data_IF_351969094834
#
_entry.id   IF_351969094834
#
_cell.length_a   1.000
_cell.length_b   1.000
_cell.length_c   1.000
_cell.angle_alpha   90.00
_cell.angle_beta   90.00
_cell.angle_gamma   90.00
#
_symmetry.space_group_name_H-M   'P 1'
#
loop_
_entity.id
_entity.type
_entity.pdbx_description
1 polymer ?
#
# COMPACT_ATOMS: atom_id res chain seq x y z
N UNK A 1 -3.32 -14.23 11.12
CA UNK A 1 -2.40 -14.43 10.14
C UNK A 1 -1.84 -12.73 9.71
N UNK A 2 -0.78 -12.37 10.25
CA UNK A 2 -0.52 -11.01 10.06
C UNK A 2 -0.36 -10.36 8.14
N UNK A 3 -1.41 -9.15 8.90
CA UNK A 3 -1.25 -8.32 7.69
C UNK A 3 -0.40 -8.66 6.16
N UNK A 4 0.76 -8.90 6.44
CA UNK A 4 1.60 -8.46 5.88
C UNK A 4 1.95 -9.96 5.03
N UNK A 5 1.79 -11.14 6.11
CA UNK A 5 2.13 -12.25 5.71
C UNK A 5 0.66 -12.78 4.29
N UNK A 6 -0.26 -11.97 5.07
CA UNK A 6 -1.42 -11.92 4.02
C UNK A 6 -1.15 -11.65 2.62
N UNK A 7 -0.78 -10.11 2.83
CA UNK A 7 -0.43 -9.54 1.24
C UNK A 7 0.28 -10.26 0.46
N UNK A 8 1.71 -10.99 1.27
CA UNK A 8 2.36 -11.60 0.48
C UNK A 8 2.01 -13.10 -0.36
N UNK A 9 1.02 -13.62 -0.20
CA UNK A 9 0.24 -14.70 -0.85
C UNK A 9 0.31 -14.41 -1.88
N UNK A 10 0.11 -12.94 -2.68
CA UNK A 10 -0.32 -12.65 -4.26
C UNK A 10 1.05 -12.04 -4.79
N UNK A 11 2.21 -12.24 -4.17
CA UNK A 11 3.89 -11.64 -4.69
C UNK A 11 3.81 -13.13 -5.84
N UNK A 12 3.99 -12.66 -6.94
CA UNK A 12 4.38 -13.66 -7.71
C UNK A 12 6.37 -13.86 -7.81
N UNK A 13 6.85 -15.08 -8.52
CA UNK A 13 8.24 -14.50 -8.47
C UNK A 13 9.09 -14.32 -7.46
N UNK A 14 10.43 -14.20 -7.48
CA UNK A 14 11.23 -14.15 -6.89
C UNK A 14 12.01 -12.42 -6.80
N UNK A 15 11.95 -11.84 -8.36
CA UNK A 15 12.00 -10.48 -8.25
C UNK A 15 10.58 -9.64 -8.28
N UNK A 16 11.22 -9.15 -7.52
CA UNK A 16 10.17 -7.83 -6.74
C UNK A 16 10.24 -6.40 -6.78
N UNK A 17 10.12 -5.65 -6.95
CA UNK A 17 9.57 -4.42 -6.71
C UNK A 17 8.81 -3.29 -5.76
N UNK A 18 9.57 -2.84 -5.04
CA UNK A 18 8.50 -2.16 -4.41
C UNK A 18 8.51 -0.63 -4.19
N UNK A 19 7.51 0.30 -5.03
CA UNK A 19 7.30 1.38 -5.32
C UNK A 19 6.56 1.98 -3.74
N UNK A 20 6.98 2.90 -3.46
CA UNK A 20 7.43 3.78 -2.06
C UNK A 20 7.78 2.88 -0.98
N UNK A 21 9.23 2.50 -1.28
CA UNK A 21 9.63 1.48 -0.49
C UNK A 21 10.10 2.10 0.87
N UNK A 22 10.24 3.32 1.46
CA UNK A 22 11.52 4.31 2.25
C UNK A 22 10.35 4.18 3.22
N UNK A 23 8.78 4.05 3.32
CA UNK A 23 8.17 4.72 4.38
C UNK A 23 8.62 6.19 5.01
N UNK A 24 7.68 7.12 5.53
CA UNK A 24 8.16 7.92 6.97
C UNK A 24 9.33 7.81 7.65
N UNK A 25 9.79 6.49 7.97
CA UNK A 25 10.11 6.23 9.05
C UNK A 25 10.73 4.53 9.10
N UNK A 26 11.54 4.40 8.09
CA UNK A 26 12.03 3.04 7.76
C UNK A 26 13.12 2.23 9.28
N UNK A 27 11.89 1.62 10.03
CA UNK A 27 12.78 0.72 11.05
C UNK A 27 12.97 -0.89 10.54
N UNK A 28 14.30 -1.05 10.54
CA UNK A 28 14.47 -2.30 9.95
C UNK A 28 13.45 -3.76 10.56
N UNK A 29 13.39 -3.97 11.90
CA UNK A 29 13.06 -4.28 12.78
C UNK A 29 11.37 -4.65 12.67
N UNK A 30 10.90 -3.61 12.43
CA UNK A 30 9.38 -3.21 12.00
C UNK A 30 8.48 -4.09 11.49
N UNK A 31 7.46 -4.38 12.20
CA UNK A 31 6.53 -5.39 11.25
C UNK A 31 6.04 -4.52 10.66
N UNK A 32 5.98 -3.57 10.48
CA UNK A 32 4.96 -2.94 9.47
C UNK A 32 5.72 -2.28 8.11
N UNK A 33 7.06 -2.03 8.39
CA UNK A 33 7.63 -1.66 7.20
C UNK A 33 7.54 -2.92 6.21
N UNK A 34 6.90 -2.74 5.24
CA UNK A 34 6.84 -3.87 4.71
C UNK A 34 8.06 -3.99 3.43
N UNK A 35 8.83 -3.14 3.36
CA UNK A 35 10.46 -3.27 2.12
C UNK A 35 11.14 -4.34 3.20
N UNK A 36 11.19 -4.23 4.14
CA UNK A 36 11.80 -5.12 5.00
C UNK A 36 11.42 -6.62 4.93
N UNK A 37 10.25 -6.39 4.90
CA UNK A 37 9.61 -7.75 4.95
C UNK A 37 9.66 -8.46 3.70
N UNK A 38 9.73 -7.40 2.98
CA UNK A 38 9.38 -8.25 1.44
C UNK A 38 11.19 -8.55 0.79
N UNK A 39 12.22 -8.24 1.51
CA UNK A 39 13.72 -8.81 1.66
C UNK A 39 13.86 -10.00 2.46
N UNK A 40 13.30 -10.24 3.49
CA UNK A 40 13.21 -11.22 4.21
C UNK A 40 12.44 -12.46 3.73
N UNK A 41 11.90 -12.56 2.66
CA UNK A 41 11.08 -13.67 1.91
C UNK A 41 11.69 -13.47 0.33
N UNK A 42 12.20 -12.99 -0.20
CA UNK A 42 12.37 -12.55 -1.80
C UNK A 42 13.65 -12.48 -1.57
N UNK A 43 14.37 -12.73 -2.63
CA UNK A 43 15.95 -12.81 -3.49
C UNK A 43 16.05 -11.31 -4.12
N UNK A 44 15.25 -11.22 -4.82
CA UNK A 44 15.87 -9.99 -5.93
C UNK A 44 14.74 -9.18 -5.43
N UNK A 45 15.21 -7.90 -4.55
CA UNK A 45 14.20 -7.16 -3.96
C UNK A 45 14.85 -5.78 -4.64
N UNK A 46 14.17 -5.14 -5.10
CA UNK A 46 14.43 -3.71 -5.75
C UNK A 46 13.40 -2.66 -5.09
N UNK A 47 13.46 -1.51 -4.37
CA UNK A 47 12.87 -0.63 -4.11
C UNK A 47 13.26 0.70 -5.03
N UNK A 48 12.01 2.01 -4.73
CA UNK A 48 12.48 3.18 -5.15
C UNK A 48 11.33 3.75 -4.20
N UNK A 49 12.06 5.45 -4.03
CA UNK A 49 11.21 6.55 -3.57
C UNK A 49 11.51 7.73 -3.85
N UNK A 50 10.62 8.81 -3.32
CA UNK A 50 11.49 9.68 -3.69
C UNK A 50 12.01 11.04 -2.86
N UNK A 51 11.72 9.98 -1.27
CA UNK A 51 12.46 10.19 0.08
C UNK A 51 13.86 10.11 0.11
N UNK A 52 14.53 10.96 -0.64
CA UNK A 52 16.37 10.91 -0.86
C UNK A 52 17.01 10.57 0.75
N UNK A 53 16.18 11.04 1.49
CA UNK A 53 16.96 11.05 2.98
C UNK A 53 16.76 9.69 4.02
N UNK A 54 15.23 9.20 3.54
CA UNK A 54 14.91 7.90 3.61
C UNK A 54 15.85 7.08 3.27
N UNK A 55 16.20 6.99 2.04
CA UNK A 55 17.30 6.17 1.47
C UNK A 55 18.40 5.78 1.77
N UNK A 56 18.52 7.59 1.63
CA UNK A 56 20.15 7.53 2.87
C UNK A 56 20.02 6.65 3.98
N UNK A 57 19.34 7.14 4.42
CA UNK A 57 19.31 6.16 6.11
C UNK A 57 18.90 4.63 5.64
N UNK A 58 18.28 3.77 5.10
CA UNK A 58 18.65 2.99 4.34
C UNK A 58 19.43 1.95 3.60
N UNK A 59 20.30 3.08 3.01
CA UNK A 59 22.01 2.53 2.57
C UNK A 59 22.68 2.06 3.50
N UNK A 60 22.83 3.37 4.60
CA UNK A 60 23.63 2.93 5.90
C UNK A 60 23.11 1.90 6.81
N UNK A 61 21.88 1.42 6.81
CA UNK A 61 21.02 0.15 6.98
C UNK A 61 21.87 -0.95 6.76
N UNK A 62 22.57 -0.88 5.79
CA UNK A 62 22.89 -1.90 4.84
C UNK A 62 21.88 -2.66 3.12
N UNK A 63 20.87 -1.75 2.99
CA UNK A 63 20.04 -1.76 2.17
C UNK A 63 20.80 -2.10 0.64
N UNK A 64 20.46 -2.52 -0.04
CA UNK A 64 20.91 -2.18 -1.38
C UNK A 64 19.79 -2.15 -2.07
N UNK A 65 20.18 -2.02 -4.03
CA UNK A 65 19.27 -2.14 -4.63
C UNK A 65 17.86 -1.33 -4.02
N UNK A 66 17.87 -0.08 -3.61
CA UNK A 66 16.88 0.96 -3.67
C UNK A 66 17.87 2.17 -4.51
N UNK A 67 16.69 2.88 -4.91
CA UNK A 67 16.53 4.03 -6.07
C UNK A 67 16.04 5.21 -5.82
N UNK A 68 16.30 6.47 -5.83
CA UNK A 68 15.83 7.59 -5.84
C UNK A 68 15.39 7.62 -7.17
N UNK A 69 13.67 7.17 -7.34
CA UNK A 69 13.13 7.21 -8.63
C UNK A 69 11.49 7.75 -8.11
N UNK A 70 11.07 8.42 -9.43
CA UNK A 70 9.75 8.86 -9.12
C UNK A 70 8.56 7.81 -9.84
N UNK A 71 8.10 7.56 -9.08
CA UNK A 71 7.01 6.14 -9.11
C UNK A 71 5.81 6.55 -10.75
N UNK A 72 6.00 7.72 -11.20
CA UNK A 72 5.50 8.44 -12.39
C UNK A 72 6.09 8.08 -13.73
N UNK A 73 7.71 8.45 -13.54
CA UNK A 73 8.55 8.18 -14.38
C UNK A 73 9.76 7.13 -14.74
N UNK A 74 9.45 5.97 -13.47
CA UNK A 74 10.87 5.42 -13.68
C UNK A 74 11.13 4.30 -14.70
N UNK A 75 12.20 3.94 -14.96
CA UNK A 75 12.13 3.53 -15.76
C UNK A 75 13.79 2.28 -15.13
N UNK A 76 13.75 0.86 -15.44
CA UNK A 76 14.55 -0.18 -15.04
C UNK A 76 15.12 -0.91 -16.45
N UNK A 77 15.10 -0.05 -17.82
CA UNK A 77 15.64 -0.65 -19.14
C UNK A 77 14.70 -2.34 -19.01
N UNK A 78 15.99 -3.03 -19.40
CA UNK A 78 15.53 -4.64 -19.62
C UNK A 78 14.71 -5.04 -18.24
N UNK A 79 15.23 -4.55 -16.91
CA UNK A 79 15.36 -5.44 -16.45
C UNK A 79 13.37 -5.81 -16.04
N UNK A 80 13.00 -6.97 -15.82
CA UNK A 80 11.56 -6.71 -15.26
C UNK A 80 11.27 -7.18 -14.63
N UNK A 81 9.89 -7.42 -13.74
CA UNK A 81 9.43 -7.47 -12.23
C UNK A 81 8.59 -8.81 -12.29
N UNK A 82 8.75 -9.58 -11.63
CA UNK A 82 7.75 -10.89 -11.66
C UNK A 82 6.62 -10.03 -11.01
N UNK A 83 6.69 -9.21 -9.68
CA UNK A 83 5.38 -8.27 -9.10
C UNK A 83 6.37 -6.75 -9.13
N UNK A 84 5.59 -6.13 -9.34
CA UNK A 84 5.53 -4.64 -8.58
C UNK A 84 4.24 -4.09 -8.06
N UNK A 85 5.04 -4.02 -6.72
CA UNK A 85 4.05 -3.34 -5.37
C UNK A 85 3.91 -1.86 -4.68
N UNK A 86 2.75 -1.85 -4.67
CA UNK A 86 2.63 -0.13 -4.61
C UNK A 86 1.87 -0.21 -3.30
N UNK A 87 1.97 -0.02 -1.74
CA UNK A 87 0.95 -0.15 -0.48
C UNK A 87 1.33 1.12 -0.05
N UNK A 88 -0.33 2.11 -0.19
CA UNK A 88 -0.10 3.35 0.62
C UNK A 88 0.27 4.30 -0.28
N UNK A 89 0.59 4.20 -1.64
CA UNK A 89 1.03 5.15 -2.60
C UNK A 89 0.22 5.81 -3.68
N UNK A 90 -0.75 5.00 -4.04
CA UNK A 90 -1.35 5.53 -5.39
C UNK A 90 -2.69 6.74 -5.01
N UNK A 91 -2.74 6.77 -3.78
CA UNK A 91 -3.30 7.99 -3.15
C UNK A 91 -2.68 9.35 -3.20
N UNK A 92 -1.33 9.28 -3.15
CA UNK A 92 -0.48 10.23 -3.05
C UNK A 92 -0.07 10.84 -4.07
N UNK A 93 -0.35 10.24 -5.26
CA UNK A 93 0.30 10.71 -6.42
C UNK A 93 -0.31 11.77 -7.12
N UNK A 94 0.04 12.46 -8.08
CA UNK A 94 -0.36 13.43 -8.84
C UNK A 94 -0.86 13.05 -9.98
N UNK A 95 -0.38 12.01 -10.79
CA UNK A 95 -0.63 10.87 -11.92
C UNK A 95 -0.85 9.47 -11.73
N UNK A 96 -1.66 8.98 -11.10
CA UNK A 96 -1.62 7.50 -10.90
C UNK A 96 -1.66 7.00 -12.51
N UNK A 97 -2.51 6.99 -13.35
CA UNK A 97 -2.31 6.18 -14.82
C UNK A 97 -1.24 6.37 -14.88
N UNK A 98 0.11 7.16 -14.72
CA UNK A 98 1.48 7.07 -15.54
C UNK A 98 1.69 6.23 -14.67
N UNK A 99 1.82 5.81 -13.10
CA UNK A 99 2.15 4.94 -12.65
C UNK A 99 1.90 3.82 -12.70
N UNK A 100 0.47 3.51 -13.10
CA UNK A 100 0.45 2.36 -13.75
C UNK A 100 0.66 1.99 -15.30
N UNK A 101 0.89 3.03 -16.16
CA UNK A 101 1.96 2.82 -17.17
C UNK A 101 3.06 1.63 -17.12
N UNK A 102 4.03 3.07 -16.02
CA UNK A 102 5.64 2.66 -15.82
C UNK A 102 5.28 1.08 -14.94
N UNK A 103 4.67 1.05 -14.07
CA UNK A 103 4.34 -1.02 -13.15
C UNK A 103 3.70 -1.20 -15.15
N UNK A 104 3.24 -1.61 -15.43
CA UNK A 104 2.90 -2.50 -16.63
C UNK A 104 3.60 -2.62 -17.50
N UNK A 105 5.35 -1.51 -17.76
CA UNK A 105 5.91 -1.51 -18.60
C UNK A 105 7.29 -2.13 -18.31
N UNK A 106 7.16 -2.61 -16.64
CA UNK A 106 7.89 -2.74 -15.69
C UNK A 106 7.91 -4.35 -15.42
N UNK A 107 6.53 -5.24 -15.45
CA UNK A 107 6.53 -6.39 -15.35
C UNK A 107 6.80 -7.41 -16.63
N UNK A 108 6.83 -8.54 -16.04
CA UNK A 108 7.33 -9.75 -16.84
C UNK A 108 5.81 -10.24 -17.90
N UNK A 109 5.83 -10.66 -19.13
CA UNK A 109 4.39 -10.80 -19.17
C UNK A 109 3.28 -12.13 -18.16
N UNK A 110 3.94 -12.91 -17.27
CA UNK A 110 2.94 -13.29 -16.25
C UNK A 110 3.42 -12.56 -15.16
N UNK A 111 4.00 -11.74 -15.03
CA UNK A 111 3.71 -10.47 -13.60
C UNK A 111 2.70 -10.12 -13.39
N UNK A 112 2.51 -9.04 -12.45
CA UNK A 112 1.73 -8.54 -11.95
C UNK A 112 2.14 -7.35 -10.91
N UNK A 113 0.95 -6.32 -10.81
CA UNK A 113 0.82 -5.07 -10.04
C UNK A 113 0.12 -5.25 -9.09
N UNK A 114 0.52 -5.32 -7.52
CA UNK A 114 0.01 -5.25 -6.48
C UNK A 114 -0.34 -3.81 -5.88
N UNK A 115 -1.64 -3.40 -5.72
CA UNK A 115 -2.21 -2.06 -5.30
C UNK A 115 -2.62 -2.21 -4.15
N UNK A 116 -2.27 -1.75 -3.00
CA UNK A 116 -3.12 -1.34 -1.67
C UNK A 116 -3.24 0.21 -1.17
N UNK A 117 -4.59 0.46 -0.91
CA UNK A 117 -4.97 2.16 -0.90
C UNK A 117 -6.02 2.14 -0.19
N UNK A 118 -6.34 2.95 0.46
CA UNK A 118 -7.53 3.53 1.86
C UNK A 118 -8.94 3.13 1.10
N UNK A 119 -9.78 2.37 1.38
CA UNK A 119 -11.13 2.83 0.51
C UNK A 119 -12.14 3.80 1.39
N UNK A 120 -12.11 4.67 0.77
CA UNK A 120 -13.33 5.68 1.18
C UNK A 120 -14.74 5.33 1.98
N UNK A 121 -15.04 4.46 1.08
CA UNK A 121 -16.64 3.91 1.90
C UNK A 121 -16.60 3.06 3.24
N UNK A 122 -15.52 2.64 3.67
CA UNK A 122 -15.57 2.19 4.90
C UNK A 122 -16.37 2.92 6.02
N UNK A 123 -16.87 2.17 6.71
CA UNK A 123 -17.62 2.60 7.89
C UNK A 123 -16.97 3.73 8.73
N UNK A 124 -15.66 3.68 9.17
CA UNK A 124 -14.75 4.52 9.70
C UNK A 124 -14.90 5.61 8.59
N UNK A 125 -13.83 5.89 8.01
CA UNK A 125 -13.79 6.74 7.13
C UNK A 125 -15.08 7.90 6.45
N UNK A 126 -16.52 7.07 6.21
CA UNK A 126 -17.31 7.78 5.97
C UNK A 126 -17.46 8.74 7.96
N UNK A 127 -17.57 7.84 8.60
CA UNK A 127 -17.65 8.79 10.75
C UNK A 127 -16.94 9.43 10.00
N UNK A 128 -15.66 9.75 9.89
CA UNK A 128 -14.51 10.51 10.29
C UNK A 128 -15.02 11.76 9.30
N UNK A 129 -14.93 11.62 7.92
CA UNK A 129 -15.54 12.69 6.96
C UNK A 129 -16.69 13.24 7.34
N UNK A 130 -17.48 12.83 7.51
CA UNK A 130 -19.08 13.39 8.75
C UNK A 130 -18.28 14.04 9.68
N UNK A 131 -18.06 13.79 10.71
CA UNK A 131 -17.44 14.74 12.37
C UNK A 131 -16.35 15.60 12.17
N UNK A 132 -15.72 15.56 11.07
CA UNK A 132 -14.40 16.64 11.21
C UNK A 132 -14.33 17.10 9.61
N UNK A 133 -15.76 17.15 9.04
CA UNK A 133 -15.90 18.43 7.87
C UNK A 133 -14.99 19.67 8.52
N UNK A 134 -14.46 20.06 7.23
CA UNK A 134 -13.96 19.60 5.83
C UNK A 134 -13.30 18.77 5.84
N UNK A 135 -12.43 18.10 6.72
CA UNK A 135 -11.35 17.09 6.36
C UNK A 135 -12.35 15.81 6.18
N UNK A 136 -12.15 15.63 5.10
CA UNK A 136 -12.59 14.45 4.74
C UNK A 136 -11.47 13.08 4.42
N UNK A 137 -10.59 13.47 4.42
CA UNK A 137 -9.24 12.78 4.15
C UNK A 137 -8.41 12.71 5.82
N UNK A 138 -8.14 11.21 6.52
CA UNK A 138 -6.98 10.81 7.37
C UNK A 138 -5.72 11.77 7.53
N UNK A 139 -5.70 11.48 6.27
CA UNK A 139 -3.88 11.94 5.89
C UNK A 139 -4.07 13.15 4.75
N UNK A 140 -3.01 14.30 5.07
CA UNK A 140 -3.36 15.88 4.26
C UNK A 140 -2.43 15.27 2.50
N UNK A 141 -1.86 14.29 2.90
CA UNK A 141 -1.10 14.35 1.29
C UNK A 141 -1.76 13.54 0.70
N UNK A 142 -3.02 12.99 1.08
CA UNK A 142 -3.91 11.92 -0.13
C UNK A 142 -4.14 12.97 -1.16
N UNK A 143 -3.60 13.10 -2.85
CA UNK A 143 -4.43 13.73 -3.71
C UNK A 143 -5.82 13.26 -4.37
N UNK A 144 -5.92 11.95 -3.99
CA UNK A 144 -7.16 11.15 -5.04
C UNK A 144 -7.14 10.33 -3.88
N UNK A 145 -8.99 9.40 -3.75
CA UNK A 145 -9.47 8.59 -3.57
C UNK A 145 -10.06 7.28 -4.34
N UNK A 146 -9.91 5.92 -4.22
CA UNK A 146 -9.67 4.91 -4.99
C UNK A 146 -11.16 4.03 -4.24
N UNK A 147 -11.88 3.84 -5.34
CA UNK A 147 -13.30 2.96 -4.61
C UNK A 147 -13.01 2.29 -5.79
N UNK A 148 -14.22 0.94 -5.73
CA UNK A 148 -14.06 -0.15 -6.54
C UNK A 148 -14.10 -0.07 -8.20
N UNK A 149 -15.63 1.08 -8.29
CA UNK A 149 -15.38 1.77 -9.50
C UNK A 149 -14.24 2.00 -10.18
N UNK A 150 -14.05 3.33 -9.50
CA UNK A 150 -12.18 4.43 -10.53
C UNK A 150 -11.33 3.74 -10.60
N UNK A 151 -10.91 2.50 -9.31
CA UNK A 151 -9.83 1.93 -9.72
C UNK A 151 -9.74 0.83 -10.52
N UNK A 152 -11.22 0.30 -11.24
CA UNK A 152 -11.66 -0.66 -12.63
C UNK A 152 -11.60 0.15 -13.52
N UNK A 153 -12.12 1.66 -13.70
CA UNK A 153 -11.66 2.50 -14.77
C UNK A 153 -10.20 3.05 -14.97
N UNK A 154 -9.52 2.98 -14.27
CA UNK A 154 -8.59 3.55 -14.14
C UNK A 154 -7.02 1.96 -14.80
N UNK A 155 -7.35 1.03 -14.37
CA UNK A 155 -6.92 0.16 -15.06
C UNK A 155 -7.31 -0.54 -16.17
N UNK A 156 -8.43 -0.44 -16.49
CA UNK A 156 -8.77 -0.39 -18.15
C UNK A 156 -8.30 0.46 -18.79
N UNK A 157 -8.39 2.08 -18.36
CA UNK A 157 -7.30 2.99 -19.91
C UNK A 157 -6.23 2.32 -19.70
N UNK A 158 -5.36 1.86 -19.11
CA UNK A 158 -4.04 1.42 -18.98
C UNK A 158 -4.06 -0.03 -19.77
N UNK A 159 -5.25 -0.72 -20.08
CA UNK A 159 -5.50 -1.90 -20.97
C UNK A 159 -4.71 -3.10 -19.68
N UNK A 160 -4.86 -3.10 -18.38
CA UNK A 160 -4.77 -3.59 -17.42
C UNK A 160 -5.94 -4.94 -17.17
N UNK A 161 -5.77 -5.99 -16.45
CA UNK A 161 -7.03 -7.06 -15.95
C UNK A 161 -6.85 -7.00 -14.80
N UNK A 162 -7.66 -6.66 -14.41
CA UNK A 162 -8.02 -6.77 -12.57
C UNK A 162 -8.39 -8.18 -12.55
N UNK A 163 -7.62 -8.71 -11.74
CA UNK A 163 -7.51 -10.57 -11.44
C UNK A 163 -7.98 -10.90 -10.00
N UNK A 164 -7.55 -10.03 -9.26
CA UNK A 164 -8.00 -9.81 -7.63
C UNK A 164 -9.04 -8.61 -7.43
N UNK A 165 -9.32 -8.61 -6.51
CA UNK A 165 -10.14 -7.17 -5.85
C UNK A 165 -11.03 -7.15 -4.27
N UNK A 166 -10.33 -6.99 -3.29
CA UNK A 166 -11.26 -7.13 -2.11
C UNK A 166 -10.67 -6.22 -1.34
N UNK A 167 -11.74 -6.09 -0.65
CA UNK A 167 -11.89 -4.97 0.79
C UNK A 167 -11.51 -5.85 1.96
N UNK A 168 -10.20 -5.68 2.59
CA UNK A 168 -9.53 -5.74 3.59
C UNK A 168 -9.89 -4.79 4.46
N UNK A 169 -10.44 -5.67 6.14
CA UNK A 169 -10.11 -5.04 7.14
C UNK A 169 -8.78 -4.65 8.14
N UNK A 170 -8.51 -4.15 8.12
CA UNK A 170 -6.90 -3.40 8.38
C UNK A 170 -7.02 -2.62 9.61
N UNK A 171 -7.96 -3.11 10.75
CA UNK A 171 -8.15 -2.75 12.17
C UNK A 171 -6.58 -2.35 12.58
N UNK A 172 -5.65 -2.05 13.02
CA UNK A 172 -4.45 -2.04 13.82
C UNK A 172 -4.76 -2.25 15.18
N UNK A 173 -5.71 -3.40 16.30
CA UNK A 173 -5.77 -3.29 17.26
C UNK A 173 -4.82 -3.90 17.95
N UNK A 174 -4.75 -5.28 17.43
CA UNK A 174 -3.81 -6.37 17.76
C UNK A 174 -2.08 -5.86 18.43
N UNK A 175 -1.57 -4.91 18.16
CA UNK A 175 -0.33 -4.58 18.27
C UNK A 175 -0.15 -2.88 18.76
N UNK A 176 -0.28 -2.63 19.72
CA UNK A 176 0.52 -1.58 20.16
C UNK A 176 2.28 -1.57 19.67
N UNK A 177 2.39 -0.69 18.91
CA UNK A 177 4.17 -0.46 18.62
C UNK A 177 4.78 -0.49 19.33
N UNK A 178 5.99 -0.73 19.49
CA UNK A 178 6.81 -0.44 20.55
C UNK A 178 7.78 0.60 20.53
N UNK A 179 7.45 1.65 19.36
CA UNK A 179 7.90 2.67 19.74
C UNK A 179 6.84 3.67 20.00
N UNK A 180 7.24 4.78 20.90
CA UNK A 180 6.91 5.70 21.92
C UNK A 180 5.69 6.69 20.86
N UNK A 181 6.39 6.94 19.45
CA UNK A 181 5.65 7.72 18.52
C UNK A 181 4.64 7.19 17.80
N UNK A 182 4.80 5.64 17.83
CA UNK A 182 3.32 5.23 17.39
C UNK A 182 1.82 4.66 17.79
N UNK A 183 2.08 4.83 19.09
CA UNK A 183 1.05 4.49 20.14
C UNK A 183 -0.37 5.16 19.07
N UNK A 184 -1.52 4.82 19.04
CA UNK A 184 -2.40 4.60 18.57
C UNK A 184 -3.35 6.30 19.75
N UNK A 185 -4.06 6.75 19.40
CA UNK A 185 -4.64 7.44 20.64
C UNK A 185 -5.59 6.89 21.64
N UNK A 186 -5.85 6.93 22.75
CA UNK A 186 -7.06 5.89 23.36
C UNK A 186 -8.52 5.87 23.01
N UNK A 187 -8.65 7.31 22.28
CA UNK A 187 -9.88 7.26 21.80
C UNK A 187 -9.75 6.27 20.76
N UNK A 188 -8.86 6.11 19.44
CA UNK A 188 -8.85 5.09 18.32
C UNK A 188 -8.78 3.44 19.06
N UNK A 189 -8.04 3.49 20.22
CA UNK A 189 -8.36 2.49 20.93
C UNK A 189 -9.57 1.85 21.39
N UNK A 190 -10.33 2.66 21.64
CA UNK A 190 -11.71 2.96 22.40
C UNK A 190 -12.37 2.41 21.28
N UNK A 191 -12.31 3.08 20.28
CA UNK A 191 -13.34 3.03 18.67
C UNK A 191 -13.04 1.77 18.32
N UNK A 192 -11.78 1.02 18.02
CA UNK A 192 -11.21 0.03 17.90
C UNK A 192 -12.11 -1.14 18.15
N UNK A 193 -12.12 -0.82 19.70
CA UNK A 193 -12.45 -2.09 20.43
C UNK A 193 -13.95 -2.72 20.48
N UNK A 194 -14.83 -1.34 20.31
CA UNK A 194 -16.31 -1.30 19.98
C UNK A 194 -16.53 -1.69 18.72
N UNK A 195 -15.99 -1.11 17.81
CA UNK A 195 -15.68 -1.95 16.29
C UNK A 195 -16.27 -3.33 16.28
N UNK A 196 -14.72 -3.70 17.22
CA UNK A 196 -14.68 -5.01 16.74
C UNK A 196 -16.13 -5.74 17.43
N UNK A 197 -16.39 -5.43 18.66
CA UNK A 197 -17.97 -6.04 19.54
C UNK A 197 -19.21 -5.37 18.10
N UNK A 198 -19.29 -4.47 17.29
CA UNK A 198 -20.48 -4.35 16.77
C UNK A 198 -20.30 -4.70 15.15
N UNK A 199 -19.04 -5.07 14.61
CA UNK A 199 -18.42 -5.31 13.49
C UNK A 199 -19.25 -6.77 12.26
N UNK A 200 -19.99 -7.65 13.34
CA UNK A 200 -20.71 -8.23 12.75
C UNK A 200 -22.51 -7.91 12.69
N UNK A 201 -23.12 -7.13 13.23
CA UNK A 201 -23.70 -5.73 12.42
C UNK A 201 -23.91 -5.22 11.22
N UNK A 202 -22.63 -5.05 10.92
CA UNK A 202 -22.23 -4.04 9.62
C UNK A 202 -22.01 -5.05 8.55
N UNK A 203 -22.47 -4.73 7.31
CA UNK A 203 -21.90 -5.02 6.04
C UNK A 203 -20.62 -5.27 5.87
N UNK A 204 -20.28 -6.66 5.63
CA UNK A 204 -18.68 -6.40 4.99
C UNK A 204 -18.27 -5.62 4.16
N UNK A 205 -19.24 -5.45 3.44
CA UNK A 205 -18.51 -4.17 2.34
C UNK A 205 -18.08 -2.37 2.95
N UNK A 206 -18.84 -2.53 4.24
CA UNK A 206 -18.22 -1.38 4.87
C UNK A 206 -17.21 -1.69 5.80
N UNK A 207 -16.92 -2.94 6.26
CA UNK A 207 -16.01 -2.64 7.18
C UNK A 207 -14.49 -2.87 6.80
N UNK A 208 -14.47 -3.11 5.30
CA UNK A 208 -13.18 -3.10 4.66
C UNK A 208 -12.37 -1.42 4.48
N UNK A 209 -11.04 -1.32 5.31
CA UNK A 209 -11.00 0.06 5.32
C UNK A 209 -9.75 0.48 4.00
N UNK A 210 -9.28 -0.94 3.66
CA UNK A 210 -8.09 -0.94 2.76
C UNK A 210 -8.79 -1.59 1.48
N UNK A 211 -8.25 -1.66 0.27
CA UNK A 211 -8.72 -2.16 -1.02
C UNK A 211 -7.47 -2.70 -1.40
N UNK A 212 -7.65 -4.08 -1.91
CA UNK A 212 -6.34 -4.55 -2.23
C UNK A 212 -6.89 -5.06 -3.71
N UNK A 213 -5.65 -4.57 -4.65
CA UNK A 213 -6.02 -5.18 -6.14
C UNK A 213 -4.99 -5.57 -7.06
N UNK A 214 -5.02 -6.61 -7.42
CA UNK A 214 -4.01 -7.27 -8.11
C UNK A 214 -4.48 -7.16 -9.81
N UNK A 215 -3.50 -6.47 -10.32
CA UNK A 215 -3.52 -5.87 -12.22
C UNK A 215 -2.55 -6.99 -12.95
N UNK A 216 -2.87 -7.55 -14.04
CA UNK A 216 -1.88 -8.34 -14.94
C UNK A 216 -2.22 -7.59 -16.07
N UNK A 217 -1.12 -8.07 -17.50
CA UNK A 217 -1.24 -7.23 -18.82
C UNK A 217 -2.68 -8.25 -19.59
#
# INVERSE_FOLDING_TARGET
>A
MKKVDYLMQYFNGPCILDVGCASHFPEPDSLYWIHGRIRRKFIDVYGIDINKDNLKILENLGYSNIYLKNAESFDFGSLKFDTVFAGELIEHLSNPGLFLKMAKESIKDNGRIIIRTPYPFALINMIYAFLKYPKTCQNNEHTSWFCLQTIKELASRELLKITHLELVEDYRIDKLPKSRNDRPSNKYLLFASIFQLVKWFIPKRLRGNSMLVILEK
#
